data_IF_683938754115
#
_entry.id   IF_683938754115
#
_cell.length_a   1.000
_cell.length_b   1.000
_cell.length_c   1.000
_cell.angle_alpha   90.00
_cell.angle_beta   90.00
_cell.angle_gamma   90.00
#
_symmetry.space_group_name_H-M   'P 1'
#
loop_
_entity.id
_entity.type
_entity.pdbx_description
1 polymer ?
#
# COMPACT_ATOMS: atom_id res chain seq x y z
N UNK A 1 10.65 7.02 -12.34
CA UNK A 1 10.68 5.59 -11.69
C UNK A 1 9.76 4.93 -12.52
N UNK A 2 11.53 3.88 -13.03
CA UNK A 2 10.62 2.90 -14.30
C UNK A 2 10.74 1.19 -13.62
N UNK A 3 10.74 0.96 -12.39
CA UNK A 3 11.26 -0.23 -11.95
C UNK A 3 9.60 -0.42 -11.75
N UNK A 4 8.75 -1.71 -11.66
CA UNK A 4 7.93 -2.01 -11.00
C UNK A 4 7.28 -1.48 -9.80
N UNK A 5 6.06 -1.10 -9.24
CA UNK A 5 5.94 0.05 -8.22
C UNK A 5 4.31 -0.79 -7.52
N UNK A 6 4.66 -1.27 -6.06
CA UNK A 6 3.61 -1.82 -5.21
C UNK A 6 3.65 -0.13 -4.19
N UNK A 7 2.07 0.40 -4.29
CA UNK A 7 1.70 1.67 -3.17
C UNK A 7 0.69 0.73 -2.66
N UNK A 8 1.07 1.01 -1.28
CA UNK A 8 0.21 0.66 -0.02
C UNK A 8 -0.56 1.72 0.70
N UNK A 9 -1.66 2.20 0.89
CA UNK A 9 -2.31 2.93 2.04
C UNK A 9 -3.04 2.50 2.80
N UNK A 10 -3.59 2.94 3.90
CA UNK A 10 -4.91 2.64 4.58
C UNK A 10 -5.72 4.12 4.93
N UNK A 11 -6.85 3.86 4.72
CA UNK A 11 -7.35 4.42 4.54
C UNK A 11 -7.87 4.93 5.81
N UNK A 12 -7.96 4.98 6.65
CA UNK A 12 -8.15 5.83 7.88
C UNK A 12 -6.56 6.45 8.55
N UNK A 13 -5.80 6.70 7.66
CA UNK A 13 -4.27 6.44 7.86
C UNK A 13 -4.23 8.66 8.23
N UNK A 14 -3.60 8.53 10.14
CA UNK A 14 -3.69 9.95 10.38
C UNK A 14 -2.89 10.29 10.09
N UNK A 15 -1.52 10.03 9.86
CA UNK A 15 -0.16 10.72 9.43
C UNK A 15 -0.42 11.35 8.04
N UNK A 16 -0.72 10.71 7.20
CA UNK A 16 -1.07 11.22 5.95
C UNK A 16 -1.91 10.69 5.12
N UNK A 17 -2.16 11.81 4.74
CA UNK A 17 -4.33 11.63 3.71
C UNK A 17 -3.73 10.78 2.39
N UNK A 18 -5.07 9.91 2.49
CA UNK A 18 -5.19 8.90 1.72
C UNK A 18 -4.75 9.26 0.20
N UNK A 19 -5.21 10.52 0.15
CA UNK A 19 -5.66 11.22 -1.58
C UNK A 19 -3.54 11.14 -1.39
N UNK A 20 -2.66 11.31 -0.77
CA UNK A 20 -1.39 11.10 -1.53
C UNK A 20 -0.79 10.11 -1.65
N UNK A 21 -1.62 8.70 -1.26
CA UNK A 21 -1.42 7.28 -1.69
C UNK A 21 -1.44 7.60 -3.43
N UNK A 22 -2.87 7.52 -3.27
CA UNK A 22 -3.73 7.89 -4.33
C UNK A 22 -2.85 8.72 -5.76
N UNK A 23 -2.31 9.77 -5.60
CA UNK A 23 -1.75 10.81 -6.07
C UNK A 23 -0.03 10.45 -6.38
N UNK A 24 0.40 9.24 -5.56
CA UNK A 24 1.39 8.99 -6.00
C UNK A 24 1.71 7.31 -6.86
N UNK A 25 0.44 7.01 -6.36
CA UNK A 25 0.12 6.03 -7.58
C UNK A 25 -0.03 5.71 -8.80
N UNK A 26 -0.87 7.30 -9.24
CA UNK A 26 -1.20 7.98 -10.14
C UNK A 26 0.36 8.80 -10.86
N UNK A 27 1.51 8.76 -10.23
CA UNK A 27 2.29 9.23 -10.97
C UNK A 27 3.35 8.63 -11.30
N UNK A 28 3.26 7.23 -11.11
CA UNK A 28 4.02 6.11 -11.17
C UNK A 28 3.89 5.28 -12.54
N UNK A 29 4.21 5.43 -13.24
CA UNK A 29 3.61 4.00 -14.66
C UNK A 29 3.92 2.82 -13.86
N UNK A 30 2.12 2.23 -14.43
CA UNK A 30 2.10 0.97 -14.47
C UNK A 30 2.17 0.59 -12.84
N UNK A 31 1.97 1.47 -11.94
CA UNK A 31 1.94 1.12 -10.40
C UNK A 31 0.48 0.71 -10.06
N UNK A 32 0.97 -0.03 -8.86
CA UNK A 32 -0.92 -0.78 -8.38
C UNK A 32 -0.69 0.07 -6.90
N UNK A 33 -2.14 0.15 -6.94
CA UNK A 33 -2.44 0.23 -5.49
C UNK A 33 -3.33 -0.44 -4.80
N UNK A 34 -3.02 -0.54 -3.62
CA UNK A 34 -3.70 -1.24 -2.82
C UNK A 34 -4.22 -0.22 -1.41
N UNK A 35 -5.49 -0.33 -1.31
CA UNK A 35 -6.12 0.52 -0.37
C UNK A 35 -6.16 -0.64 0.80
N UNK A 36 -5.68 -0.23 2.18
CA UNK A 36 -5.79 -1.08 3.16
C UNK A 36 -7.18 -0.11 4.36
N UNK A 37 -7.78 -1.50 4.97
CA UNK A 37 -8.85 -1.01 5.73
C UNK A 37 -8.33 -0.93 6.97
N UNK A 38 -7.66 -0.12 7.16
CA UNK A 38 -7.21 0.40 8.50
C UNK A 38 -6.75 2.00 8.89
N UNK A 39 -6.80 2.34 10.51
CA UNK A 39 -6.63 3.68 10.67
C UNK A 39 -4.85 3.91 11.23
N UNK A 40 -4.38 2.67 10.99
CA UNK A 40 -2.86 2.71 11.40
C UNK A 40 -1.86 3.13 10.48
N UNK A 41 -0.96 4.15 10.68
CA UNK A 41 -0.48 4.38 9.32
C UNK A 41 0.72 3.22 9.16
N UNK A 42 1.18 2.69 10.19
CA UNK A 42 2.15 1.45 9.65
C UNK A 42 1.15 -0.11 10.42
N UNK A 43 0.49 -0.34 9.79
CA UNK A 43 0.13 -1.53 10.50
C UNK A 43 0.94 -2.40 11.29
N UNK A 44 0.29 -3.13 12.20
CA UNK A 44 1.04 -3.74 13.14
C UNK A 44 0.40 -5.50 12.65
N UNK A 45 1.56 -6.73 13.26
CA UNK A 45 1.07 -8.16 13.27
C UNK A 45 -0.37 -8.10 14.11
N UNK A 46 -0.55 -7.54 14.71
CA UNK A 46 -2.19 -7.74 15.57
C UNK A 46 -3.02 -6.85 14.87
N UNK A 47 -2.94 -5.94 14.05
CA UNK A 47 -3.98 -5.42 13.05
C UNK A 47 -4.24 -6.30 11.85
N UNK A 48 -5.62 -6.43 11.79
CA UNK A 48 -6.16 -7.10 10.67
C UNK A 48 -5.59 -7.29 9.15
N UNK A 49 -5.52 -5.48 9.22
CA UNK A 49 -4.49 -5.35 7.55
C UNK A 49 -3.14 -5.74 7.67
N UNK A 50 -2.38 -6.24 8.28
CA UNK A 50 -1.23 -6.46 8.42
C UNK A 50 -1.01 -8.04 7.66
N UNK A 51 -1.89 -8.76 7.59
CA UNK A 51 -2.16 -9.99 7.00
C UNK A 51 -2.24 -9.69 5.60
N UNK A 52 -3.24 -8.67 5.34
CA UNK A 52 -3.10 -8.65 3.70
C UNK A 52 -2.18 -7.58 3.04
N UNK A 53 -1.53 -7.08 3.63
CA UNK A 53 -0.12 -5.71 3.26
C UNK A 53 1.10 -6.59 3.17
N UNK A 54 1.19 -7.92 3.86
CA UNK A 54 2.00 -8.80 4.08
C UNK A 54 2.08 -9.74 2.64
N UNK A 55 0.84 -10.41 2.74
CA UNK A 55 0.51 -11.05 1.27
C UNK A 55 0.82 -10.15 0.04
N UNK A 56 0.05 -8.67 -0.34
CA UNK A 56 0.20 -8.45 -1.27
C UNK A 56 1.81 -7.92 -1.36
N UNK A 57 2.64 -7.72 -0.30
CA UNK A 57 4.03 -7.66 -0.51
C UNK A 57 4.63 -8.76 -1.02
N UNK A 58 4.33 -9.79 -0.51
CA UNK A 58 5.19 -11.64 -0.73
C UNK A 58 4.96 -11.32 -2.49
N UNK A 59 3.72 -11.42 -2.74
CA UNK A 59 2.61 -11.83 -4.20
C UNK A 59 3.95 -10.65 -5.41
N UNK A 60 4.00 -9.54 -5.08
CA UNK A 60 4.45 -8.23 -5.68
C UNK A 60 5.83 -8.84 -5.52
N UNK A 61 6.75 -9.53 -4.75
CA UNK A 61 8.03 -9.58 -4.95
C UNK A 61 8.47 -10.79 -5.61
N UNK A 62 7.19 -11.64 -5.63
CA UNK A 62 7.28 -13.08 -6.31
C UNK A 62 7.49 -12.93 -7.79
N UNK A 63 6.80 -12.02 -8.74
CA UNK A 63 6.14 -11.52 -9.69
C UNK A 63 7.75 -11.65 -10.91
N UNK A 64 8.07 -12.43 -11.78
CA UNK A 64 8.95 -12.32 -12.62
C UNK A 64 9.56 -11.19 -12.90
#
# INVERSE_FOLDING_TARGET
>A
VVAPTLVIHARGDTVQPFSQGQALARAIPNARFLALESANHIPLPQDPAWGRMMTAVDAFLAEP
#
